data_IF_044670182174
#
_entry.id   IF_044670182174
#
_cell.length_a   1.000
_cell.length_b   1.000
_cell.length_c   1.000
_cell.angle_alpha   90.00
_cell.angle_beta   90.00
_cell.angle_gamma   90.00
#
_symmetry.space_group_name_H-M   'P 1'
#
loop_
_entity.id
_entity.type
_entity.pdbx_description
1 polymer ?
#
# COMPACT_ATOMS: atom_id res chain seq x y z
N UNK A 1 -39.40 -52.39 -2.93
CA UNK A 1 -38.60 -50.67 -3.37
C UNK A 1 -39.70 -49.74 -2.49
N UNK A 2 -38.92 -49.19 -1.35
CA UNK A 2 -39.57 -48.22 -1.00
C UNK A 2 -38.83 -46.61 -1.17
N UNK A 3 -40.20 -45.86 -1.88
CA UNK A 3 -39.61 -44.45 -2.06
C UNK A 3 -39.66 -43.65 -1.30
N UNK A 4 -38.47 -42.87 -1.43
CA UNK A 4 -37.85 -42.53 0.12
C UNK A 4 -38.68 -41.18 -0.11
N UNK A 5 -39.33 -40.01 -0.72
CA UNK A 5 -40.18 -39.03 -0.63
C UNK A 5 -41.40 -39.18 -0.11
N UNK A 6 -42.15 -39.97 0.84
CA UNK A 6 -43.49 -40.29 0.91
C UNK A 6 -43.75 -39.24 2.22
N UNK A 7 -42.31 -38.23 2.89
CA UNK A 7 -42.57 -37.93 4.41
C UNK A 7 -43.23 -36.70 4.36
N UNK A 8 -43.28 -35.95 3.40
CA UNK A 8 -43.71 -34.17 3.15
C UNK A 8 -45.45 -33.75 3.24
N UNK A 9 -45.93 -34.88 3.89
CA UNK A 9 -47.45 -34.57 3.11
C UNK A 9 -48.44 -34.92 4.81
N UNK A 10 -47.91 -35.02 6.02
CA UNK A 10 -48.78 -34.36 7.24
C UNK A 10 -48.51 -33.75 8.30
N UNK A 11 -48.86 -33.11 8.21
CA UNK A 11 -49.40 -32.27 9.24
C UNK A 11 -49.83 -32.78 11.14
N UNK A 12 -50.14 -32.92 12.07
CA UNK A 12 -51.06 -32.94 13.03
C UNK A 12 -51.02 -31.65 12.94
N UNK A 13 -52.30 -31.02 13.67
CA UNK A 13 -52.24 -29.69 14.28
C UNK A 13 -51.97 -29.93 15.99
N UNK A 14 -51.00 -28.48 16.06
CA UNK A 14 -50.69 -28.40 17.85
C UNK A 14 -49.12 -28.65 17.95
N UNK A 15 -49.39 -26.99 19.10
CA UNK A 15 -48.11 -27.32 19.63
C UNK A 15 -46.78 -26.71 18.88
N UNK A 16 -46.31 -25.22 18.83
CA UNK A 16 -45.14 -25.13 19.17
C UNK A 16 -43.91 -25.67 19.88
N UNK A 17 -43.21 -26.04 19.60
CA UNK A 17 -41.54 -26.89 19.56
C UNK A 17 -40.68 -26.24 18.97
N UNK A 18 -39.73 -25.33 18.82
CA UNK A 18 -37.95 -25.58 18.54
C UNK A 18 -37.90 -26.48 17.34
N UNK A 19 -38.06 -25.76 16.49
CA UNK A 19 -37.50 -26.89 15.27
C UNK A 19 -35.30 -25.97 15.65
N UNK A 20 -34.75 -27.88 16.06
CA UNK A 20 -33.41 -27.50 15.77
C UNK A 20 -32.65 -26.79 15.19
N UNK A 21 -31.95 -26.18 15.00
CA UNK A 21 -31.12 -25.15 14.04
C UNK A 21 -30.25 -26.69 13.25
N UNK A 22 -30.04 -26.26 12.10
CA UNK A 22 -29.00 -27.26 11.39
C UNK A 22 -27.69 -27.24 11.45
N UNK A 23 -26.98 -27.71 11.84
CA UNK A 23 -25.55 -27.29 12.44
C UNK A 23 -24.43 -27.78 11.33
N UNK A 24 -25.13 -28.32 10.04
CA UNK A 24 -23.76 -28.88 8.99
C UNK A 24 -24.08 -28.13 7.65
N UNK A 25 -23.29 -27.50 7.74
CA UNK A 25 -22.72 -26.44 6.56
C UNK A 25 -23.39 -25.24 6.35
N UNK A 26 -23.51 -24.75 7.40
CA UNK A 26 -23.44 -23.25 7.71
C UNK A 26 -21.78 -22.56 7.22
N UNK A 27 -21.50 -22.01 5.96
CA UNK A 27 -20.78 -21.23 5.46
C UNK A 27 -20.70 -20.12 6.62
N UNK A 28 -19.63 -19.16 6.42
CA UNK A 28 -19.39 -17.93 8.17
C UNK A 28 -19.98 -16.98 7.28
N UNK A 29 -20.98 -16.86 7.81
CA UNK A 29 -21.87 -15.77 7.78
C UNK A 29 -20.82 -14.68 8.01
N UNK A 30 -20.81 -13.84 7.05
CA UNK A 30 -19.81 -12.34 6.62
C UNK A 30 -20.89 -11.34 7.28
N UNK A 31 -21.02 -10.79 8.42
CA UNK A 31 -21.60 -10.38 9.52
C UNK A 31 -21.09 -8.76 8.78
N UNK A 32 -22.03 -8.47 8.16
CA UNK A 32 -21.28 -7.12 7.46
C UNK A 32 -21.36 -5.66 8.49
N UNK A 33 -21.59 -5.80 9.71
CA UNK A 33 -21.66 -5.01 10.74
C UNK A 33 -20.99 -5.48 11.67
N UNK A 34 -19.29 -6.04 11.39
CA UNK A 34 -18.19 -5.81 12.03
C UNK A 34 -17.52 -4.87 11.80
N UNK A 35 -17.35 -3.18 11.72
CA UNK A 35 -16.28 -2.59 11.57
C UNK A 35 -14.81 -3.03 12.24
N UNK A 36 -14.60 -4.55 11.74
CA UNK A 36 -13.10 -4.75 11.92
C UNK A 36 -11.98 -3.34 11.41
N UNK A 37 -11.36 -3.11 12.31
CA UNK A 37 -10.22 -1.79 11.92
C UNK A 37 -9.71 -2.52 10.58
N UNK A 38 -9.36 -1.61 9.44
CA UNK A 38 -8.64 -1.88 8.79
C UNK A 38 -7.27 -2.85 8.94
N UNK A 39 -6.29 -3.54 8.29
CA UNK A 39 -5.36 -4.25 8.57
C UNK A 39 -4.24 -3.37 8.12
N UNK A 40 -4.00 -2.50 8.63
CA UNK A 40 -2.46 -1.85 8.17
C UNK A 40 -1.45 -2.63 8.42
N UNK A 41 -0.36 -2.07 7.32
CA UNK A 41 0.92 -2.82 7.55
C UNK A 41 1.64 -1.19 7.78
N UNK A 42 2.80 -1.42 8.77
CA UNK A 42 3.88 -0.06 9.32
C UNK A 42 4.66 -0.62 8.87
N UNK A 43 5.94 0.45 8.13
CA UNK A 43 6.99 0.84 7.43
C UNK A 43 7.41 2.10 8.38
N UNK A 44 8.89 1.94 8.85
CA UNK A 44 9.48 3.72 9.58
C UNK A 44 10.48 3.90 8.09
N UNK A 45 10.60 4.26 7.60
CA UNK A 45 11.99 5.52 6.89
C UNK A 45 12.75 5.99 8.46
N UNK A 46 14.02 5.32 8.70
CA UNK A 46 14.37 5.83 10.08
C UNK A 46 16.28 5.57 9.69
N UNK A 47 16.98 5.90 10.82
CA UNK A 47 18.75 6.26 10.30
C UNK A 47 18.89 7.04 8.81
N UNK A 48 18.14 7.99 9.04
CA UNK A 48 18.06 9.24 7.90
C UNK A 48 19.83 10.01 7.93
N UNK A 49 20.42 9.88 6.87
CA UNK A 49 21.78 10.47 6.76
C UNK A 49 22.38 10.58 5.39
N UNK A 50 22.11 12.08 5.18
CA UNK A 50 21.27 12.85 5.64
C UNK A 50 19.68 13.56 6.04
N UNK A 51 19.46 12.13 4.55
CA UNK A 51 18.38 12.37 4.37
C UNK A 51 17.51 11.14 4.03
N UNK A 52 16.18 11.21 3.83
CA UNK A 52 14.91 9.86 3.27
C UNK A 52 16.11 9.32 1.83
N UNK A 53 16.87 10.19 1.29
CA UNK A 53 17.95 9.23 0.46
C UNK A 53 18.61 8.50 0.66
N UNK A 54 18.99 8.17 1.76
CA UNK A 54 20.05 7.33 2.37
C UNK A 54 19.29 6.92 3.89
N UNK A 55 18.74 6.17 3.98
CA UNK A 55 17.98 5.45 5.37
C UNK A 55 18.18 4.00 5.18
N UNK A 56 17.09 3.81 6.30
CA UNK A 56 16.41 2.13 6.61
C UNK A 56 15.06 2.43 6.73
N UNK A 57 14.23 1.47 5.88
CA UNK A 57 13.03 0.87 6.20
C UNK A 57 12.67 -0.36 6.67
N UNK A 58 12.26 0.01 7.93
CA UNK A 58 11.85 -1.33 8.76
C UNK A 58 10.43 -1.22 8.45
N UNK A 59 10.29 -3.43 9.12
CA UNK A 59 8.59 -3.51 8.82
C UNK A 59 8.28 -3.37 10.36
N UNK A 60 7.49 -4.23 10.38
CA UNK A 60 6.86 -4.70 11.77
C UNK A 60 8.24 -5.47 12.69
N UNK A 61 8.12 -5.24 13.76
CA UNK A 61 9.04 -5.80 15.06
C UNK A 61 10.22 -5.15 14.80
N UNK A 62 10.32 -3.50 14.25
CA UNK A 62 11.66 -3.47 13.94
C UNK A 62 13.19 -3.35 12.96
N UNK A 63 12.07 -4.75 12.35
CA UNK A 63 13.11 -5.74 11.26
C UNK A 63 13.21 -4.89 9.97
N UNK A 64 14.60 -4.71 9.40
CA UNK A 64 14.81 -3.65 8.13
C UNK A 64 14.40 -5.08 7.27
N UNK A 65 13.32 -4.28 6.40
CA UNK A 65 12.83 -4.78 5.23
C UNK A 65 13.62 -3.89 3.60
N UNK A 66 13.90 -3.04 4.03
CA UNK A 66 13.88 -2.28 2.75
C UNK A 66 15.46 -1.35 2.64
N UNK A 67 16.21 -1.30 2.20
CA UNK A 67 17.45 -0.37 2.53
C UNK A 67 17.03 1.05 1.13
N UNK A 68 17.00 1.90 1.73
CA UNK A 68 17.67 3.43 0.31
C UNK A 68 19.12 3.84 0.75
N UNK A 69 19.71 3.85 -0.23
CA UNK A 69 21.30 4.02 -0.41
C UNK A 69 21.39 4.91 -1.56
N UNK A 70 21.81 6.05 -0.86
CA UNK A 70 22.88 7.20 -2.01
C UNK A 70 24.33 6.38 -1.94
N UNK A 71 25.00 6.51 -3.11
CA UNK A 71 26.10 5.98 -3.07
C UNK A 71 26.79 7.88 -2.99
N UNK A 72 27.85 7.76 -1.78
CA UNK A 72 28.37 9.05 -2.21
C UNK A 72 29.41 9.35 -3.11
N UNK A 73 29.95 8.20 -3.66
CA UNK A 73 30.70 8.07 -5.23
C UNK A 73 30.08 8.82 -5.97
N UNK A 74 28.59 7.93 -6.29
CA UNK A 74 27.63 8.34 -7.09
C UNK A 74 26.32 8.92 -6.85
N UNK A 75 26.62 10.55 -6.17
CA UNK A 75 25.47 11.26 -5.61
C UNK A 75 24.44 11.52 -6.25
N UNK A 76 24.48 11.40 -7.36
CA UNK A 76 23.07 10.96 -8.41
C UNK A 76 22.24 9.93 -8.32
N UNK A 77 22.90 9.35 -8.07
CA UNK A 77 22.06 7.78 -7.72
C UNK A 77 21.84 7.30 -6.57
N UNK A 78 20.51 7.27 -5.97
CA UNK A 78 19.83 6.07 -5.02
C UNK A 78 19.29 4.97 -5.36
N UNK A 79 20.05 3.61 -4.72
CA UNK A 79 19.45 2.58 -5.18
C UNK A 79 18.90 1.67 -4.05
N UNK A 80 17.42 1.05 -4.36
CA UNK A 80 16.51 0.75 -3.72
C UNK A 80 16.64 -1.17 -3.42
N UNK A 81 16.89 -1.60 -2.25
CA UNK A 81 17.21 -2.68 -2.18
C UNK A 81 16.33 -3.31 -1.24
N UNK A 82 16.04 -4.64 -1.06
CA UNK A 82 15.63 -5.61 -0.22
C UNK A 82 16.61 -5.91 0.80
N UNK A 83 16.11 -5.75 2.23
CA UNK A 83 17.43 -6.27 3.62
C UNK A 83 17.88 -7.76 3.33
N UNK A 84 16.69 -8.76 2.89
CA UNK A 84 17.24 -10.04 3.37
C UNK A 84 18.00 -10.61 1.94
N UNK A 85 18.33 -10.46 0.88
CA UNK A 85 19.29 -10.59 -0.01
C UNK A 85 19.63 -9.23 -0.93
N UNK A 86 19.74 -8.27 -0.79
CA UNK A 86 20.32 -7.38 -0.99
C UNK A 86 19.72 -7.18 -2.11
N UNK A 87 18.65 -7.10 -3.12
CA UNK A 87 17.90 -7.44 -4.14
C UNK A 87 17.52 -6.03 -4.27
N UNK A 88 18.28 -5.49 -5.53
CA UNK A 88 17.89 -4.31 -6.09
C UNK A 88 16.86 -4.27 -6.61
N UNK A 89 15.46 -3.74 -6.42
CA UNK A 89 14.13 -3.76 -7.03
C UNK A 89 13.45 -2.13 -7.50
N UNK A 90 14.68 -0.83 -7.33
CA UNK A 90 14.54 0.33 -7.47
C UNK A 90 15.73 1.07 -7.81
N UNK A 91 15.65 1.98 -8.74
CA UNK A 91 16.90 3.13 -8.90
C UNK A 91 16.40 4.29 -9.11
N UNK A 92 16.77 5.13 -8.39
CA UNK A 92 16.63 6.73 -8.83
C UNK A 92 17.19 7.65 -9.43
N UNK A 93 17.49 8.35 -10.45
CA UNK A 93 18.55 9.43 -10.33
C UNK A 93 18.19 10.25 -10.74
N UNK A 94 19.03 10.86 -9.59
CA UNK A 94 18.79 12.63 -9.65
C UNK A 94 19.73 13.63 -10.40
N UNK A 95 19.21 14.44 -11.45
CA UNK A 95 19.32 15.64 -12.24
C UNK A 95 18.99 16.99 -12.18
N UNK A 96 20.19 17.89 -12.34
CA UNK A 96 19.02 19.65 -12.43
C UNK A 96 18.06 19.04 -13.39
N UNK A 97 18.20 18.62 -14.64
CA UNK A 97 17.38 18.65 -16.06
C UNK A 97 15.88 17.64 -15.56
N UNK A 98 15.48 17.15 -14.45
CA UNK A 98 14.86 16.15 -13.75
C UNK A 98 15.30 14.92 -13.65
N UNK A 99 14.71 14.67 -12.41
CA UNK A 99 14.90 12.94 -11.95
C UNK A 99 14.46 12.01 -12.67
N UNK A 100 14.65 10.85 -12.84
CA UNK A 100 14.32 9.81 -13.54
C UNK A 100 14.21 8.56 -11.95
N UNK A 101 13.32 7.62 -12.56
CA UNK A 101 12.74 6.33 -11.81
C UNK A 101 12.97 5.26 -12.66
N UNK A 102 12.92 3.81 -12.10
CA UNK A 102 13.26 2.82 -12.23
C UNK A 102 12.57 1.87 -10.88
N UNK A 103 11.30 1.00 -11.24
CA UNK A 103 11.06 0.01 -10.38
C UNK A 103 11.06 -1.41 -10.90
N UNK A 104 11.60 -2.24 -10.59
CA UNK A 104 11.69 -3.36 -11.45
C UNK A 104 10.18 -4.19 -11.24
N UNK A 105 9.90 -4.88 -11.84
CA UNK A 105 8.56 -5.22 -12.24
C UNK A 105 7.39 -4.36 -12.19
N UNK A 106 7.70 -3.20 -11.91
CA UNK A 106 6.37 -2.61 -12.31
C UNK A 106 6.77 -0.86 -12.82
N UNK A 107 7.43 -0.49 -13.00
CA UNK A 107 7.48 0.87 -13.57
C UNK A 107 9.17 0.62 -14.36
N UNK A 108 9.21 1.06 -15.86
CA UNK A 108 10.23 0.84 -16.71
C UNK A 108 10.79 2.28 -16.26
N UNK A 109 12.15 2.46 -16.73
CA UNK A 109 12.98 3.63 -16.80
C UNK A 109 12.01 4.30 -17.07
N UNK A 110 12.23 5.73 -16.51
CA UNK A 110 10.92 7.17 -17.27
C UNK A 110 11.15 8.15 -15.79
N UNK A 111 11.09 9.50 -16.72
CA UNK A 111 11.05 10.55 -15.50
C UNK A 111 10.05 10.37 -14.78
N UNK A 112 10.56 10.68 -13.67
CA UNK A 112 10.39 10.79 -11.86
C UNK A 112 8.82 11.71 -11.94
N UNK A 113 8.32 12.86 -12.88
CA UNK A 113 7.31 13.53 -13.16
C UNK A 113 6.31 12.63 -14.28
N UNK A 114 6.95 11.85 -14.93
CA UNK A 114 6.28 10.72 -15.28
C UNK A 114 5.65 9.63 -14.44
N UNK A 115 6.40 9.00 -13.67
CA UNK A 115 5.85 8.58 -12.90
C UNK A 115 5.31 8.93 -11.75
N UNK A 116 5.07 10.20 -11.61
CA UNK A 116 4.27 11.03 -10.25
C UNK A 116 4.55 12.23 -10.86
N UNK A 117 3.09 12.37 -11.75
CA UNK A 117 2.65 13.59 -12.71
C UNK A 117 1.75 14.43 -11.23
N UNK A 118 2.53 15.28 -11.44
CA UNK A 118 1.56 16.64 -10.70
C UNK A 118 0.04 17.23 -11.43
N UNK A 119 -0.60 17.12 -10.79
CA UNK A 119 -2.21 17.58 -10.94
C UNK A 119 -1.80 18.93 -11.66
N UNK A 120 -3.13 18.99 -12.57
CA UNK A 120 -3.43 20.67 -13.33
C UNK A 120 -3.18 21.76 -11.90
N UNK A 121 -3.97 21.26 -11.06
CA UNK A 121 -4.05 22.47 -10.16
C UNK A 121 -3.64 22.41 -8.86
N UNK A 122 -2.18 21.78 -9.30
CA UNK A 122 -0.81 21.41 -8.32
C UNK A 122 -1.57 21.07 -7.25
N UNK A 123 -2.34 20.49 -6.71
CA UNK A 123 -2.51 20.19 -5.62
C UNK A 123 -2.35 18.60 -5.19
N UNK A 124 -1.99 17.41 -5.99
CA UNK A 124 -2.02 16.81 -5.55
C UNK A 124 -0.75 15.44 -6.74
N UNK A 125 -0.29 14.66 -6.59
CA UNK A 125 0.35 14.02 -7.46
C UNK A 125 -0.44 12.23 -8.06
N UNK A 126 -0.28 12.51 -8.99
CA UNK A 126 -0.64 10.99 -9.57
C UNK A 126 0.23 9.88 -9.73
N UNK A 127 0.36 9.33 -9.54
CA UNK A 127 1.15 7.99 -9.40
C UNK A 127 1.03 6.85 -10.32
N UNK A 128 1.39 6.50 -11.43
CA UNK A 128 1.20 5.81 -12.46
C UNK A 128 2.09 4.47 -12.04
N UNK A 129 1.08 3.62 -11.70
CA UNK A 129 1.57 1.87 -11.93
C UNK A 129 0.61 0.91 -12.34
N UNK A 130 1.48 0.34 -13.08
CA UNK A 130 0.82 -0.83 -14.34
C UNK A 130 -0.75 -0.31 -15.23
N UNK A 131 -1.88 -0.63 -14.72
CA UNK A 131 -2.88 0.49 -15.45
C UNK A 131 -4.26 0.97 -13.91
N UNK A 132 -3.58 0.87 -13.03
CA UNK A 132 -4.24 1.86 -12.25
C UNK A 132 -3.32 3.42 -11.60
N UNK A 133 -3.84 4.24 -11.38
CA UNK A 133 -3.85 5.59 -10.57
C UNK A 133 -3.78 5.61 -9.55
N UNK A 134 -2.60 6.11 -8.67
CA UNK A 134 -3.10 6.45 -7.35
C UNK A 134 -3.00 7.94 -7.03
N UNK A 135 -3.28 8.44 -6.14
CA UNK A 135 -3.50 10.03 -5.99
C UNK A 135 -2.59 10.03 -4.58
N UNK A 136 -1.44 10.87 -4.68
CA UNK A 136 -0.72 11.03 -3.27
C UNK A 136 -1.08 12.69 -2.93
N UNK A 137 -1.87 13.05 -2.22
CA UNK A 137 -2.26 14.13 -1.84
C UNK A 137 -1.72 14.67 -0.06
N UNK A 138 -2.00 16.05 0.15
CA UNK A 138 -1.83 16.63 1.61
C UNK A 138 -2.69 15.99 2.34
N UNK A 139 -2.55 15.71 3.06
CA UNK A 139 -3.34 15.13 4.88
C UNK A 139 -2.89 16.20 5.75
N UNK A 140 -4.14 16.32 7.11
CA UNK A 140 -3.67 16.65 8.44
C UNK A 140 -2.61 16.53 8.90
N UNK A 141 -1.30 15.81 9.06
CA UNK A 141 -0.43 15.16 9.47
C UNK A 141 0.30 14.87 8.45
N UNK A 142 0.37 14.35 7.40
CA UNK A 142 1.09 14.01 6.22
C UNK A 142 0.46 14.08 4.57
N UNK A 143 0.99 13.15 4.26
CA UNK A 143 0.63 12.45 2.47
C UNK A 143 0.18 11.13 2.58
N UNK A 144 -1.56 11.44 2.02
CA UNK A 144 -2.32 10.62 2.03
C UNK A 144 -2.37 9.93 0.22
N UNK A 145 -2.50 8.06 0.18
CA UNK A 145 -2.72 7.73 -1.12
C UNK A 145 -4.44 7.10 -0.96
N UNK A 146 -4.86 7.51 -2.32
CA UNK A 146 -6.25 6.61 -2.70
C UNK A 146 -5.75 6.29 -4.09
N UNK A 147 -6.77 5.61 -4.14
CA UNK A 147 -7.37 5.23 -5.92
C UNK A 147 -7.67 6.55 -6.79
N UNK A 148 -7.24 6.22 -8.14
CA UNK A 148 -7.08 7.17 -9.03
C UNK A 148 -8.93 7.40 -9.78
N UNK A 149 -9.54 8.57 -9.53
CA UNK A 149 -10.83 8.77 -9.98
C UNK A 149 -11.57 8.90 -9.22
N UNK A 150 -11.34 9.02 -7.87
CA UNK A 150 -12.21 8.90 -6.84
C UNK A 150 -11.63 9.31 -5.40
N UNK A 151 -10.72 10.95 -5.18
CA UNK A 151 -10.23 11.70 -4.25
C UNK A 151 -10.80 11.41 -3.03
N UNK A 152 -12.12 10.99 -2.88
CA UNK A 152 -13.33 10.53 -1.61
C UNK A 152 -13.42 9.27 -1.43
N UNK A 153 -11.81 8.45 -2.18
CA UNK A 153 -11.95 7.01 -2.24
C UNK A 153 -11.02 6.67 -0.42
N UNK A 154 -11.18 5.39 -0.23
CA UNK A 154 -10.66 4.91 0.81
C UNK A 154 -9.02 5.42 0.79
N UNK A 155 -8.62 6.01 2.15
CA UNK A 155 -6.96 5.96 1.76
C UNK A 155 -6.56 4.86 2.48
N UNK A 156 -5.38 4.34 1.15
CA UNK A 156 -4.71 3.10 0.64
C UNK A 156 -3.28 3.07 1.18
N UNK A 157 -3.22 4.28 1.53
CA UNK A 157 -1.54 4.67 2.26
C UNK A 157 -1.91 6.06 2.86
N UNK A 158 -0.71 6.19 4.16
CA UNK A 158 -0.42 7.50 4.52
C UNK A 158 1.09 7.04 4.76
N UNK A 159 1.56 8.30 4.83
CA UNK A 159 3.08 8.97 5.21
C UNK A 159 2.71 9.40 5.78
N UNK A 160 3.30 10.21 7.16
CA UNK A 160 3.38 11.07 8.64
C UNK A 160 4.48 11.01 8.46
N UNK A 161 5.19 12.01 8.65
CA UNK A 161 6.69 12.82 9.53
C UNK A 161 6.53 12.65 10.68
N UNK A 162 7.95 12.07 11.53
CA UNK A 162 8.26 12.09 12.81
C UNK A 162 9.47 12.91 13.02
N UNK A 163 9.38 13.01 14.49
CA UNK A 163 10.67 14.18 14.39
C UNK A 163 12.10 13.35 14.04
N UNK A 164 12.43 12.47 13.80
CA UNK A 164 13.87 11.45 12.84
C UNK A 164 13.22 10.64 11.89
N UNK A 165 12.21 9.88 11.81
CA UNK A 165 11.61 9.25 10.97
C UNK A 165 10.53 9.76 10.03
N UNK A 166 10.39 8.88 9.14
CA UNK A 166 8.99 8.78 8.23
C UNK A 166 7.67 7.74 8.48
N UNK A 167 6.57 7.48 8.72
CA UNK A 167 6.16 6.70 9.21
C UNK A 167 4.96 6.02 7.85
N UNK A 168 5.09 5.02 7.09
CA UNK A 168 4.39 4.52 6.59
C UNK A 168 2.95 3.33 6.39
N UNK A 169 1.84 4.16 6.91
CA UNK A 169 1.19 3.13 6.89
C UNK A 169 -0.09 2.39 6.21
N UNK A 170 0.07 1.20 5.77
CA UNK A 170 -0.40 0.94 4.27
C UNK A 170 -1.47 0.09 3.98
N UNK A 171 -3.06 0.00 3.82
CA UNK A 171 -3.48 -0.75 3.84
C UNK A 171 -3.49 -2.21 3.34
N UNK A 172 -3.56 -3.24 3.82
CA UNK A 172 -3.70 -4.62 3.02
C UNK A 172 -3.83 -4.87 1.28
N UNK A 173 -4.70 -4.39 0.81
CA UNK A 173 -5.02 -4.81 -0.72
C UNK A 173 -4.44 -3.70 -1.41
N UNK A 174 -3.52 -2.75 -0.76
CA UNK A 174 -2.69 -2.01 -1.07
C UNK A 174 -1.35 -2.43 -0.94
N UNK A 175 -0.64 -3.61 -0.13
CA UNK A 175 0.61 -4.37 0.00
C UNK A 175 0.17 -5.78 -0.94
N UNK A 176 -0.71 -5.86 -1.03
CA UNK A 176 -1.67 -7.41 -1.95
C UNK A 176 -1.13 -7.19 -3.40
N UNK A 177 -1.83 -5.54 -3.75
CA UNK A 177 -1.71 -4.54 -4.79
C UNK A 177 0.16 -4.80 -5.24
N UNK A 178 0.80 -5.52 -4.72
CA UNK A 178 2.52 -5.26 -5.00
C UNK A 178 2.80 -3.74 -4.49
N UNK A 179 1.82 -2.39 -4.24
CA UNK A 179 2.30 -1.32 -4.52
C UNK A 179 3.68 -1.06 -3.29
N UNK A 180 3.98 -1.49 -2.62
CA UNK A 180 5.14 -1.42 -1.60
C UNK A 180 6.37 -1.21 -2.34
N UNK A 181 6.85 -1.59 -3.49
CA UNK A 181 8.33 -0.91 -4.01
C UNK A 181 7.42 0.70 -4.70
N UNK A 182 6.88 0.64 -4.83
CA UNK A 182 6.11 1.83 -5.28
C UNK A 182 5.75 2.96 -4.62
N UNK A 183 5.29 2.85 -3.52
CA UNK A 183 5.35 3.73 -2.47
C UNK A 183 6.37 3.91 -1.65
N UNK A 184 7.25 3.01 -1.46
CA UNK A 184 8.74 3.48 -1.16
C UNK A 184 9.44 4.68 -2.05
N UNK A 185 9.53 4.13 -3.00
CA UNK A 185 10.16 5.23 -4.29
C UNK A 185 9.39 6.73 -4.42
N UNK A 186 8.11 6.39 -4.12
CA UNK A 186 7.18 7.24 -4.20
C UNK A 186 7.35 8.98 -3.03
N UNK A 187 7.35 8.32 -1.92
CA UNK A 187 7.80 8.90 -0.66
C UNK A 187 8.96 9.30 -0.48
N UNK A 188 10.24 8.25 -1.58
CA UNK A 188 11.53 9.01 -1.41
C UNK A 188 11.53 10.19 -2.13
N UNK A 189 11.23 10.41 -3.70
CA UNK A 189 10.94 11.17 -4.34
C UNK A 189 10.21 12.58 -3.90
N UNK A 190 8.82 12.60 -2.90
CA UNK A 190 8.31 13.36 -2.65
C UNK A 190 8.88 13.85 -1.40
N UNK A 191 9.62 13.28 -0.69
CA UNK A 191 10.21 13.65 0.52
C UNK A 191 11.67 14.40 0.52
N UNK A 192 12.34 13.74 -0.40
CA UNK A 192 14.16 13.84 -0.89
C UNK A 192 14.10 15.55 -0.84
N UNK A 193 13.17 16.28 -0.66
CA UNK A 193 13.69 17.68 -1.26
C UNK A 193 14.29 18.20 -2.53
N UNK A 194 14.02 17.52 -3.63
CA UNK A 194 14.38 17.59 -4.91
C UNK A 194 13.21 18.12 -5.83
N UNK A 195 13.06 18.37 -6.77
CA UNK A 195 11.89 18.40 -7.84
C UNK A 195 11.81 17.77 -8.58
N UNK A 196 10.32 17.31 -9.13
CA UNK A 196 10.12 16.33 -9.58
C UNK A 196 9.19 17.15 -10.07
#
# INVERSE_FOLDING_TARGET
MQNPYNVWGTLPSGSSSEIPPSIYGALPWNDSSSTAAPRLHTFYFTALNPSITNCVVLGPNNDPQFYVTTDSNLPGYTVLKAAQNGQKFGLIEWKSGGSQVEIRGAVPKQAASTFLSLSPDQRYRIMHVGRSDYIWMPDQDGIRMCLGGDMSSTTLAKVTRESSSFKLEMRSEAVQAGLVHSAIAAIVLLESGTRI
#
